data_IF_632051342549
#
_entry.id   IF_632051342549
#
_cell.length_a   1.000
_cell.length_b   1.000
_cell.length_c   1.000
_cell.angle_alpha   90.00
_cell.angle_beta   90.00
_cell.angle_gamma   90.00
#
_symmetry.space_group_name_H-M   'P 1'
#
loop_
_entity.id
_entity.type
_entity.pdbx_description
1 polymer ?
#
# COMPACT_ATOMS: atom_id res chain seq x y z
N UNK A 1 -38.66 -12.08 -8.81
CA UNK A 1 -38.36 -11.80 -7.48
C UNK A 1 -37.32 -12.58 -6.71
N UNK A 2 -36.78 -14.06 -7.30
CA UNK A 2 -35.78 -15.13 -6.72
C UNK A 2 -34.49 -14.03 -7.73
N UNK A 3 -34.60 -14.19 -9.63
CA UNK A 3 -33.42 -13.55 -10.08
C UNK A 3 -32.89 -11.70 -9.71
N UNK A 4 -34.14 -11.07 -9.18
CA UNK A 4 -33.31 -9.72 -8.80
C UNK A 4 -32.67 -9.89 -7.44
N UNK A 5 -32.82 -10.86 -6.51
CA UNK A 5 -32.29 -10.88 -5.46
C UNK A 5 -30.53 -11.36 -5.69
N UNK A 6 -30.79 -12.02 -6.86
CA UNK A 6 -28.81 -13.10 -7.25
C UNK A 6 -28.42 -11.88 -7.92
N UNK A 7 -28.72 -10.70 -8.75
CA UNK A 7 -28.52 -9.91 -9.15
C UNK A 7 -28.06 -8.65 -8.12
N UNK A 8 -28.82 -8.87 -7.41
CA UNK A 8 -27.81 -7.43 -6.35
C UNK A 8 -26.77 -8.52 -5.52
N UNK A 9 -26.93 -9.60 -5.26
CA UNK A 9 -25.64 -10.44 -4.41
C UNK A 9 -24.54 -10.45 -5.42
N UNK A 10 -24.34 -10.82 -6.56
CA UNK A 10 -23.23 -10.36 -7.78
C UNK A 10 -22.99 -8.96 -7.70
N UNK A 11 -23.68 -8.25 -7.37
CA UNK A 11 -23.10 -6.79 -7.59
C UNK A 11 -22.86 -6.25 -6.17
N UNK A 12 -23.10 -7.04 -5.32
CA UNK A 12 -22.43 -6.64 -3.43
C UNK A 12 -20.92 -7.63 -3.77
N UNK A 13 -21.25 -8.84 -4.28
CA UNK A 13 -19.52 -9.77 -4.42
C UNK A 13 -18.66 -8.88 -5.19
N UNK A 14 -19.34 -8.51 -6.52
CA UNK A 14 -18.06 -7.52 -7.44
C UNK A 14 -18.01 -6.43 -6.44
N UNK A 15 -18.27 -5.44 -5.72
CA UNK A 15 -17.97 -4.41 -5.19
C UNK A 15 -16.68 -4.96 -3.78
N UNK A 16 -16.94 -5.62 -3.11
CA UNK A 16 -16.19 -6.04 -2.78
C UNK A 16 -14.79 -6.58 -2.80
N UNK A 17 -14.85 -7.56 -3.78
CA UNK A 17 -13.81 -7.81 -4.79
C UNK A 17 -13.12 -6.74 -5.27
N UNK A 18 -13.79 -5.79 -5.55
CA UNK A 18 -12.99 -4.64 -6.81
C UNK A 18 -12.55 -3.63 -5.34
N UNK A 19 -13.03 -3.57 -4.15
CA UNK A 19 -12.23 -2.73 -3.03
C UNK A 19 -10.89 -3.07 -2.36
N UNK A 20 -10.76 -4.45 -2.70
CA UNK A 20 -9.28 -4.77 -2.10
C UNK A 20 -8.23 -3.99 -2.99
N UNK A 21 -8.28 -3.97 -4.13
CA UNK A 21 -7.07 -4.05 -4.95
C UNK A 21 -6.42 -2.20 -4.52
N UNK A 22 -7.14 -1.59 -4.08
CA UNK A 22 -6.37 0.21 -3.75
C UNK A 22 -5.78 -0.27 -2.43
N UNK A 23 -5.96 -0.64 -1.85
CA UNK A 23 -5.24 -1.07 -0.47
C UNK A 23 -4.11 -1.58 -0.59
N UNK A 24 -3.69 -2.75 -1.65
CA UNK A 24 -2.40 -3.37 -1.86
C UNK A 24 -0.97 -2.18 -2.46
N UNK A 25 -1.68 -1.36 -3.52
CA UNK A 25 -0.39 -0.43 -3.91
C UNK A 25 -0.19 0.27 -3.43
N UNK A 26 -0.37 0.93 -2.14
CA UNK A 26 0.15 2.10 -1.44
C UNK A 26 0.91 1.34 -0.01
N UNK A 27 0.31 -0.02 0.24
CA UNK A 27 1.61 -0.83 0.84
C UNK A 27 2.72 -1.39 -0.16
N UNK A 28 2.45 -1.45 -1.11
CA UNK A 28 3.46 -1.91 -2.21
C UNK A 28 4.48 -0.88 -2.14
N UNK A 29 4.09 0.80 -2.82
CA UNK A 29 5.13 1.67 -2.61
C UNK A 29 5.48 2.58 -1.46
N UNK A 30 5.01 1.93 -0.44
CA UNK A 30 5.82 2.22 1.00
C UNK A 30 6.63 1.66 1.53
N UNK A 31 6.62 0.43 0.90
CA UNK A 31 7.65 -0.83 1.35
C UNK A 31 8.93 -0.54 0.49
N UNK A 32 9.03 -0.32 -1.19
CA UNK A 32 9.75 0.44 -2.18
C UNK A 32 10.42 1.20 -1.30
N UNK A 33 9.88 2.53 -1.26
CA UNK A 33 10.76 3.69 -0.66
C UNK A 33 11.62 3.32 0.80
N UNK A 34 11.21 2.50 1.23
CA UNK A 34 12.06 2.18 2.21
C UNK A 34 12.87 1.38 2.18
N UNK A 35 12.99 0.67 1.14
CA UNK A 35 14.11 -0.65 0.76
C UNK A 35 14.85 0.44 -0.11
N UNK A 36 14.73 1.39 -0.55
CA UNK A 36 15.29 2.32 -1.52
C UNK A 36 16.51 3.44 -0.31
N UNK A 37 15.49 3.64 0.81
CA UNK A 37 16.69 4.36 1.55
C UNK A 37 17.45 3.61 2.69
N UNK A 38 17.39 2.43 2.94
CA UNK A 38 17.72 1.49 3.49
C UNK A 38 18.94 1.32 2.69
N UNK A 39 19.09 1.10 1.26
CA UNK A 39 20.37 1.14 0.18
C UNK A 39 21.00 1.97 0.57
N UNK A 40 20.41 3.29 0.29
CA UNK A 40 21.46 5.07 0.87
C UNK A 40 22.49 4.92 1.70
N UNK A 41 21.12 4.49 2.86
CA UNK A 41 21.87 4.61 4.32
C UNK A 41 22.96 3.41 4.54
N UNK A 42 23.24 2.25 3.68
CA UNK A 42 24.16 1.39 3.88
C UNK A 42 25.15 1.61 2.82
N UNK A 43 25.20 2.20 1.81
CA UNK A 43 26.19 2.87 0.98
C UNK A 43 26.77 3.94 1.44
N UNK A 44 26.33 4.33 2.40
CA UNK A 44 26.67 5.98 2.71
C UNK A 44 26.44 6.97 2.33
N UNK A 45 25.25 6.95 1.38
CA UNK A 45 24.77 7.94 0.52
C UNK A 45 24.40 9.05 1.53
N UNK A 46 23.20 8.68 2.97
CA UNK A 46 23.37 9.07 3.50
C UNK A 46 23.14 9.10 4.73
N UNK A 47 23.14 10.02 6.05
CA UNK A 47 23.41 9.74 7.45
C UNK A 47 22.26 9.30 8.37
N UNK A 48 22.97 8.77 9.92
CA UNK A 48 21.70 8.54 10.74
C UNK A 48 20.48 9.31 10.89
N UNK A 49 21.00 10.74 10.84
CA UNK A 49 19.70 11.86 10.88
C UNK A 49 18.94 11.73 9.92
N UNK A 50 19.36 11.48 8.40
CA UNK A 50 18.44 11.64 7.31
C UNK A 50 17.70 10.25 7.61
N UNK A 51 18.21 9.30 7.50
CA UNK A 51 17.79 8.19 7.46
C UNK A 51 16.43 8.05 8.39
N UNK A 52 16.35 8.45 9.90
CA UNK A 52 15.35 8.61 10.70
C UNK A 52 14.50 9.91 10.55
N UNK A 53 14.72 10.56 9.92
CA UNK A 53 13.52 11.74 9.08
C UNK A 53 12.97 11.01 7.94
N UNK A 54 13.38 10.11 7.15
CA UNK A 54 12.57 10.13 5.65
C UNK A 54 11.86 9.27 5.93
N UNK A 55 12.12 7.78 7.06
CA UNK A 55 11.74 7.03 7.39
C UNK A 55 10.13 7.92 8.33
N UNK A 56 10.27 8.28 9.19
CA UNK A 56 9.40 9.05 9.83
C UNK A 56 8.06 9.50 9.00
N UNK A 57 8.50 10.61 7.88
CA UNK A 57 8.01 11.13 6.61
C UNK A 57 7.14 10.19 6.67
N UNK A 58 7.56 8.47 5.65
CA UNK A 58 7.05 7.67 5.42
C UNK A 58 6.25 6.77 6.11
N UNK A 59 6.66 6.59 7.03
CA UNK A 59 5.70 6.20 8.14
C UNK A 59 4.28 6.85 8.88
N UNK A 60 4.33 8.01 8.76
CA UNK A 60 3.25 9.33 9.00
C UNK A 60 1.96 8.78 8.13
#
# INVERSE_FOLDING_TARGET
>A
MMILSLLIIGIVVYLLLKNHRDLTIVKQSRDESIEILKQRYVNGEINDEEYKRMIKIISD
#
